data_IF_932491953290
#
_entry.id   IF_932491953290
#
_cell.length_a   1.000
_cell.length_b   1.000
_cell.length_c   1.000
_cell.angle_alpha   90.00
_cell.angle_beta   90.00
_cell.angle_gamma   90.00
#
_symmetry.space_group_name_H-M   'P 1'
#
loop_
_entity.id
_entity.type
_entity.pdbx_description
1 polymer ?
#
# COMPACT_ATOMS: atom_id res chain seq x y z
N UNK A 1 0.72 -22.24 59.43
CA UNK A 1 2.01 -22.40 59.55
C UNK A 1 2.34 -22.37 57.87
N UNK A 2 3.38 -21.18 58.16
CA UNK A 2 4.53 -21.41 57.89
C UNK A 2 4.97 -21.03 55.99
N UNK A 3 5.46 -20.63 55.65
CA UNK A 3 6.65 -19.76 55.01
C UNK A 3 7.03 -20.87 53.76
N UNK A 4 7.42 -20.15 53.06
CA UNK A 4 8.64 -19.30 52.41
C UNK A 4 8.74 -19.17 50.98
N UNK A 5 8.48 -17.57 49.98
CA UNK A 5 9.82 -17.18 50.41
C UNK A 5 10.91 -16.83 49.30
N UNK A 6 10.71 -16.81 48.52
CA UNK A 6 12.15 -16.95 47.25
C UNK A 6 12.20 -15.89 46.27
N UNK A 7 13.37 -14.59 46.41
CA UNK A 7 13.31 -13.41 45.64
C UNK A 7 15.22 -13.85 45.32
N UNK A 8 15.55 -12.96 44.59
CA UNK A 8 16.84 -12.71 44.37
C UNK A 8 17.97 -13.52 43.48
N UNK A 9 18.91 -13.46 42.62
CA UNK A 9 19.15 -11.61 42.27
C UNK A 9 19.21 -11.29 41.17
N UNK A 10 19.40 -10.00 40.49
CA UNK A 10 19.81 -9.41 39.25
C UNK A 10 21.81 -10.18 38.92
N UNK A 11 21.55 -10.29 37.84
CA UNK A 11 23.00 -10.38 37.48
C UNK A 11 23.27 -9.25 36.26
N UNK A 12 24.52 -8.14 36.79
CA UNK A 12 24.93 -7.35 35.83
C UNK A 12 25.81 -8.21 34.86
N UNK A 13 25.99 -7.75 33.43
CA UNK A 13 27.18 -8.23 33.14
C UNK A 13 27.15 -7.16 31.74
N UNK A 14 28.27 -6.06 32.04
CA UNK A 14 28.77 -5.34 31.21
C UNK A 14 29.73 -5.96 30.25
N UNK A 15 29.17 -5.88 29.11
CA UNK A 15 29.93 -5.87 28.33
C UNK A 15 30.12 -5.12 26.53
N UNK A 16 31.21 -4.66 26.47
CA UNK A 16 31.35 -3.26 25.88
C UNK A 16 31.99 -3.81 23.97
N UNK A 17 31.57 -2.28 23.09
CA UNK A 17 31.92 -2.74 21.74
C UNK A 17 31.39 -3.73 20.71
N UNK A 18 30.70 -3.86 19.61
CA UNK A 18 31.08 -4.30 18.47
C UNK A 18 29.84 -3.30 18.11
N UNK A 19 30.48 -2.11 16.83
CA UNK A 19 29.94 -1.76 15.52
C UNK A 19 28.92 -2.18 14.90
N UNK A 20 28.09 -1.79 14.29
CA UNK A 20 27.30 -2.03 13.42
C UNK A 20 26.32 -0.29 12.93
N UNK A 21 26.24 -0.06 11.82
CA UNK A 21 25.52 0.82 11.41
C UNK A 21 24.13 0.15 11.03
N UNK A 22 22.98 0.49 11.58
CA UNK A 22 21.94 0.63 10.87
C UNK A 22 21.16 1.74 10.25
N UNK A 23 21.35 1.93 8.96
CA UNK A 23 20.67 3.15 8.10
C UNK A 23 19.14 3.48 8.76
N UNK A 24 18.68 3.98 9.40
CA UNK A 24 17.48 4.61 9.54
C UNK A 24 17.29 5.71 8.32
N UNK A 25 16.68 4.92 7.64
CA UNK A 25 16.10 5.77 6.28
C UNK A 25 15.01 6.64 7.13
N UNK A 26 15.52 8.20 7.74
CA UNK A 26 14.42 9.14 7.62
C UNK A 26 13.96 9.36 6.43
N UNK A 27 12.41 9.53 6.38
CA UNK A 27 11.77 10.04 5.31
C UNK A 27 11.59 11.87 6.15
N UNK A 28 11.72 12.73 5.10
CA UNK A 28 11.20 13.91 5.46
C UNK A 28 9.84 14.54 4.82
N UNK A 29 9.13 14.34 5.15
CA UNK A 29 7.88 15.11 4.67
C UNK A 29 7.83 16.78 4.68
N UNK A 30 7.83 17.42 3.52
CA UNK A 30 7.99 18.98 3.85
C UNK A 30 7.05 19.32 3.90
N UNK A 31 6.72 19.58 5.40
CA UNK A 31 5.20 20.90 5.58
C UNK A 31 6.09 22.09 5.35
N UNK A 32 4.81 22.92 4.05
CA UNK A 32 5.19 24.19 4.11
C UNK A 32 4.98 25.33 4.92
N UNK A 33 5.02 25.28 6.21
CA UNK A 33 4.45 25.93 7.51
C UNK A 33 5.06 25.68 8.75
N UNK A 34 6.42 25.05 8.47
CA UNK A 34 7.13 25.31 9.75
C UNK A 34 8.95 24.63 9.32
N UNK A 35 9.61 25.77 9.44
CA UNK A 35 10.62 25.99 8.83
C UNK A 35 11.76 25.04 9.65
N UNK A 36 12.85 24.30 9.27
CA UNK A 36 13.22 23.40 10.34
C UNK A 36 14.61 24.59 10.25
N UNK A 37 15.79 24.48 11.46
CA UNK A 37 16.73 24.96 11.88
C UNK A 37 17.96 24.09 12.23
N UNK A 38 18.81 24.13 11.45
CA UNK A 38 20.03 23.14 11.74
C UNK A 38 20.90 24.71 11.91
N UNK A 39 21.96 24.13 13.21
CA UNK A 39 22.66 25.18 13.80
C UNK A 39 22.57 26.48 13.87
N UNK A 40 21.24 26.86 14.34
CA UNK A 40 20.18 28.41 14.91
C UNK A 40 20.72 29.47 13.31
N UNK A 41 20.93 29.10 11.83
CA UNK A 41 20.91 29.43 10.98
C UNK A 41 19.74 29.32 10.08
N UNK A 42 18.96 30.63 9.09
CA UNK A 42 17.81 29.95 8.40
C UNK A 42 18.51 29.54 7.15
N UNK A 43 17.85 28.97 6.13
CA UNK A 43 18.45 28.23 4.45
C UNK A 43 18.14 29.37 3.68
N UNK A 44 18.45 30.60 3.27
CA UNK A 44 18.59 31.02 2.24
C UNK A 44 19.45 32.28 2.19
N UNK A 45 20.64 31.46 1.47
CA UNK A 45 22.23 32.20 0.84
C UNK A 45 23.08 30.70 0.61
N UNK A 46 22.45 29.72 -0.33
CA UNK A 46 23.91 29.29 -0.55
C UNK A 46 23.65 29.25 -2.62
N UNK A 47 23.78 29.97 -3.11
CA UNK A 47 24.49 29.94 -4.38
C UNK A 47 26.10 29.32 -4.60
N UNK A 48 26.11 28.81 -5.61
CA UNK A 48 27.01 27.83 -5.98
C UNK A 48 28.38 28.94 -6.08
N UNK A 49 28.49 29.97 -5.52
CA UNK A 49 29.83 30.67 -5.38
C UNK A 49 30.86 30.93 -4.24
N UNK A 50 29.95 29.65 -2.91
CA UNK A 50 30.89 30.24 -1.69
C UNK A 50 31.44 29.91 -1.27
N UNK A 51 32.97 30.74 -1.04
CA UNK A 51 34.38 30.37 -0.59
C UNK A 51 34.16 29.75 0.30
N UNK A 52 34.85 28.83 0.66
CA UNK A 52 35.55 28.45 2.17
C UNK A 52 36.44 29.45 3.20
N UNK A 53 35.85 29.55 4.29
CA UNK A 53 36.90 30.19 4.92
C UNK A 53 36.55 29.10 6.44
N UNK A 54 38.32 29.03 6.96
CA UNK A 54 38.28 28.57 8.48
C UNK A 54 37.16 28.93 9.30
N UNK A 55 37.36 28.43 10.56
CA UNK A 55 36.10 28.47 11.38
C UNK A 55 37.22 29.19 12.56
N UNK A 56 37.94 30.12 12.01
CA UNK A 56 38.81 31.56 12.39
C UNK A 56 38.34 32.64 12.19
N UNK A 57 37.52 32.62 11.31
CA UNK A 57 36.50 33.63 10.19
C UNK A 57 38.20 34.39 9.34
N UNK A 58 39.03 33.94 8.86
CA UNK A 58 40.01 34.94 8.25
C UNK A 58 39.79 33.99 7.04
N UNK A 59 39.08 34.95 5.98
CA UNK A 59 39.05 34.86 4.36
C UNK A 59 40.73 35.75 3.58
N UNK A 60 40.86 35.03 3.35
CA UNK A 60 42.57 36.05 2.71
C UNK A 60 42.17 36.34 1.24
N UNK A 61 42.34 37.32 0.79
CA UNK A 61 42.54 37.53 -0.65
C UNK A 61 43.81 37.66 -0.78
N UNK A 62 43.90 36.66 -2.13
CA UNK A 62 45.46 36.14 -3.07
C UNK A 62 45.13 36.86 -4.04
N UNK A 63 45.64 38.31 -4.36
CA UNK A 63 46.59 39.08 -5.27
C UNK A 63 45.97 39.02 -6.74
N UNK A 64 45.66 40.66 -7.17
CA UNK A 64 45.71 41.16 -8.26
C UNK A 64 47.44 40.65 -9.32
N UNK A 65 46.99 40.81 -10.77
CA UNK A 65 48.25 41.18 -11.84
C UNK A 65 47.43 41.29 -12.92
N UNK A 66 47.99 42.91 -13.29
CA UNK A 66 47.90 43.10 -14.39
C UNK A 66 48.84 42.71 -15.56
N UNK A 67 47.93 42.90 -16.73
CA UNK A 67 48.75 43.19 -17.84
C UNK A 67 48.13 43.56 -19.06
N UNK A 68 48.74 44.50 -20.16
CA UNK A 68 48.45 45.41 -21.26
C UNK A 68 48.10 45.17 -22.31
N UNK A 69 47.49 45.83 -23.05
CA UNK A 69 47.20 46.23 -24.24
C UNK A 69 47.63 45.34 -25.58
N UNK A 70 47.27 44.90 -26.64
CA UNK A 70 48.37 44.48 -27.97
C UNK A 70 46.62 44.54 -29.20
N UNK A 71 47.07 45.50 -30.11
CA UNK A 71 46.18 45.87 -30.96
C UNK A 71 46.94 45.34 -32.89
N UNK A 72 46.04 44.75 -33.58
CA UNK A 72 46.55 44.58 -35.16
C UNK A 72 45.97 43.21 -35.47
N UNK A 73 45.08 42.82 -35.93
CA UNK A 73 45.12 44.21 -37.87
C UNK A 73 44.95 42.62 -39.02
N UNK A 74 44.31 42.72 -39.91
CA UNK A 74 44.69 41.58 -41.33
C UNK A 74 43.21 41.39 -41.42
N UNK A 75 42.20 42.00 -42.39
CA UNK A 75 41.17 41.27 -43.44
C UNK A 75 42.47 40.79 -44.28
N UNK A 76 42.43 39.18 -44.64
CA UNK A 76 42.81 38.48 -46.10
C UNK A 76 41.72 38.01 -46.78
N UNK A 77 41.15 38.47 -47.19
CA UNK A 77 40.04 37.34 -48.64
C UNK A 77 41.19 37.33 -49.40
N UNK A 78 40.78 36.06 -50.43
CA UNK A 78 41.68 35.60 -51.60
C UNK A 78 41.49 34.27 -51.66
N UNK A 79 41.10 33.60 -52.55
CA UNK A 79 41.43 32.45 -53.57
C UNK A 79 41.21 30.47 -52.97
N UNK A 80 40.43 29.77 -53.62
CA UNK A 80 39.79 30.01 -54.08
C UNK A 80 40.73 29.01 -55.16
N UNK A 81 40.51 27.32 -54.36
CA UNK A 81 41.24 26.27 -55.70
C UNK A 81 40.42 24.67 -55.28
N UNK A 82 39.74 24.66 -56.21
CA UNK A 82 39.08 23.15 -55.92
C UNK A 82 39.34 22.53 -55.57
N UNK A 83 38.84 21.48 -54.72
CA UNK A 83 39.55 19.99 -54.57
C UNK A 83 37.89 19.26 -54.63
N UNK A 84 37.49 19.00 -55.82
CA UNK A 84 36.42 18.28 -55.75
C UNK A 84 36.61 16.88 -55.16
N UNK A 85 35.70 16.10 -54.60
CA UNK A 85 35.90 14.87 -54.67
C UNK A 85 36.68 14.39 -53.41
N UNK A 86 37.21 14.59 -52.10
CA UNK A 86 37.89 13.99 -51.85
C UNK A 86 37.44 14.37 -50.10
N UNK A 87 36.44 14.07 -49.55
CA UNK A 87 36.34 14.76 -47.81
C UNK A 87 35.28 13.42 -47.64
N UNK A 88 34.45 12.95 -48.57
CA UNK A 88 32.60 11.83 -48.19
C UNK A 88 33.59 11.23 -46.98
N UNK A 89 34.42 10.72 -46.80
CA UNK A 89 34.85 9.40 -45.79
C UNK A 89 36.33 9.77 -44.38
N UNK A 90 35.89 10.76 -43.92
CA UNK A 90 36.21 11.44 -42.74
C UNK A 90 35.43 10.29 -41.73
N UNK A 91 34.00 10.37 -41.98
CA UNK A 91 33.01 9.65 -41.27
C UNK A 91 33.11 7.90 -40.78
N UNK A 92 34.05 7.70 -39.69
CA UNK A 92 34.14 5.89 -39.43
C UNK A 92 32.62 5.35 -39.65
N UNK A 93 31.83 6.05 -39.36
CA UNK A 93 30.48 5.23 -39.14
C UNK A 93 29.26 5.80 -40.36
N UNK A 94 28.71 5.97 -40.24
CA UNK A 94 27.20 6.37 -41.10
C UNK A 94 27.04 8.00 -41.20
N UNK A 95 26.51 8.51 -41.85
CA UNK A 95 26.27 9.55 -42.11
C UNK A 95 24.75 9.78 -42.44
N UNK A 96 23.84 10.20 -41.09
CA UNK A 96 22.78 10.25 -40.56
C UNK A 96 21.91 11.45 -40.61
N UNK A 97 20.83 11.68 -40.86
CA UNK A 97 20.27 12.77 -40.90
C UNK A 97 20.55 13.65 -39.23
N UNK A 98 20.99 14.74 -39.62
CA UNK A 98 20.69 15.73 -37.99
C UNK A 98 19.65 15.48 -37.52
N UNK A 99 20.09 15.52 -36.23
CA UNK A 99 18.75 15.81 -34.84
C UNK A 99 17.88 17.06 -34.88
N UNK A 100 17.04 17.59 -35.16
CA UNK A 100 16.15 18.74 -35.01
C UNK A 100 16.20 19.45 -33.71
N UNK A 101 16.19 20.61 -33.43
CA UNK A 101 16.03 21.34 -31.96
C UNK A 101 15.32 20.53 -31.15
N UNK A 102 16.06 20.31 -29.64
CA UNK A 102 15.12 19.75 -28.77
C UNK A 102 15.22 18.38 -28.72
N UNK A 103 16.13 17.74 -29.71
CA UNK A 103 16.53 16.40 -30.06
C UNK A 103 18.09 16.24 -29.33
N UNK A 104 18.44 15.04 -28.78
CA UNK A 104 19.67 14.51 -28.40
C UNK A 104 20.16 14.21 -29.72
N UNK A 105 21.22 14.18 -30.34
CA UNK A 105 22.25 13.39 -31.12
C UNK A 105 22.31 12.19 -31.49
N UNK A 106 22.54 11.87 -32.72
CA UNK A 106 21.87 9.95 -33.10
C UNK A 106 22.74 9.33 -32.48
N UNK A 107 22.15 8.22 -31.59
CA UNK A 107 22.89 7.04 -31.15
C UNK A 107 22.72 5.53 -31.42
N UNK A 108 23.26 4.71 -30.64
CA UNK A 108 22.94 3.40 -31.41
C UNK A 108 21.64 3.25 -29.85
N UNK A 109 20.63 2.38 -30.16
CA UNK A 109 19.45 1.92 -29.48
C UNK A 109 19.12 0.38 -29.46
N UNK A 110 19.78 -0.56 -28.61
CA UNK A 110 19.13 -2.02 -28.42
C UNK A 110 18.20 -1.54 -27.98
N UNK A 111 16.89 -2.49 -28.20
CA UNK A 111 15.35 -2.93 -27.41
C UNK A 111 15.54 -4.44 -27.46
N UNK A 112 15.48 -5.13 -26.35
CA UNK A 112 15.07 -6.55 -26.09
C UNK A 112 15.08 -7.12 -24.89
N UNK A 113 14.91 -8.59 -24.74
CA UNK A 113 14.88 -9.14 -23.67
C UNK A 113 15.87 -8.62 -22.15
N UNK A 114 15.92 -8.49 -21.26
CA UNK A 114 16.80 -8.26 -20.18
C UNK A 114 17.99 -9.19 -20.38
N UNK A 115 17.62 -10.37 -20.10
CA UNK A 115 18.55 -11.27 -20.34
C UNK A 115 19.61 -11.54 -21.17
N UNK A 116 19.44 -10.66 -22.17
CA UNK A 116 20.03 -11.10 -23.72
C UNK A 116 20.92 -9.22 -24.40
N UNK A 117 20.51 -8.64 -22.88
CA UNK A 117 21.23 -7.60 -22.95
C UNK A 117 22.61 -7.07 -23.73
N UNK A 118 23.15 -6.91 -24.85
CA UNK A 118 24.14 -6.94 -25.56
C UNK A 118 25.16 -5.75 -24.62
N UNK A 119 26.57 -6.10 -25.05
CA UNK A 119 27.40 -4.63 -24.09
C UNK A 119 27.04 -3.71 -25.29
N UNK A 120 27.77 -2.76 -25.41
CA UNK A 120 27.87 -1.55 -26.34
C UNK A 120 29.24 -2.02 -27.41
N UNK A 121 29.15 -2.05 -28.75
CA UNK A 121 30.18 -2.05 -29.86
C UNK A 121 30.82 -1.37 -30.35
N UNK A 122 32.04 -1.51 -29.99
CA UNK A 122 33.02 -1.14 -30.76
C UNK A 122 32.94 0.40 -31.19
N UNK A 123 32.30 0.64 -32.22
CA UNK A 123 32.13 1.93 -32.99
C UNK A 123 30.92 2.69 -31.80
N UNK A 124 30.75 2.57 -30.85
CA UNK A 124 29.55 3.32 -29.48
C UNK A 124 30.06 3.16 -28.39
N UNK A 125 31.30 2.92 -27.77
CA UNK A 125 31.87 2.54 -26.74
C UNK A 125 31.09 2.45 -24.96
N UNK A 126 30.48 3.69 -25.80
CA UNK A 126 29.49 4.73 -23.99
C UNK A 126 28.54 4.00 -24.55
N UNK A 127 28.51 3.37 -22.88
CA UNK A 127 26.95 3.06 -22.38
C UNK A 127 26.22 4.20 -22.43
N UNK A 128 24.92 5.05 -22.23
CA UNK A 128 24.26 5.71 -21.54
C UNK A 128 23.24 4.97 -20.75
N UNK A 129 22.43 5.84 -20.66
CA UNK A 129 21.00 5.06 -19.57
C UNK A 129 20.05 3.78 -19.90
N UNK A 130 20.01 3.09 -18.83
CA UNK A 130 19.04 1.79 -19.43
C UNK A 130 17.62 2.26 -19.18
N UNK A 131 17.23 2.44 -19.98
CA UNK A 131 15.13 2.37 -20.03
C UNK A 131 14.37 0.78 -19.95
N UNK A 132 13.01 0.78 -19.72
CA UNK A 132 12.18 -0.14 -19.86
C UNK A 132 10.93 0.30 -20.70
N UNK A 133 10.74 -0.97 -21.16
CA UNK A 133 9.48 -1.20 -22.11
C UNK A 133 8.66 -2.21 -21.61
N UNK A 134 7.14 -2.85 -21.85
CA UNK A 134 6.62 -3.66 -21.96
C UNK A 134 6.30 -3.86 -20.53
N UNK A 135 5.86 -3.28 -19.70
CA UNK A 135 5.68 -3.58 -18.61
C UNK A 135 4.62 -4.26 -18.50
N UNK A 136 4.84 -5.60 -17.48
CA UNK A 136 4.11 -6.72 -16.86
C UNK A 136 4.03 -6.50 -15.45
N UNK A 137 2.48 -6.15 -15.02
CA UNK A 137 1.97 -6.52 -13.68
C UNK A 137 0.91 -7.46 -13.31
N UNK A 138 1.80 -8.10 -12.25
CA UNK A 138 1.37 -8.84 -11.56
C UNK A 138 0.25 -8.55 -10.85
N UNK A 139 -1.14 -9.68 -10.95
CA UNK A 139 -1.96 -8.96 -9.48
C UNK A 139 -2.03 -9.23 -8.20
N UNK A 140 -2.40 -7.98 -7.44
CA UNK A 140 -2.04 -7.89 -6.13
C UNK A 140 -3.01 -9.02 -5.53
N UNK A 141 -2.34 -9.89 -4.49
CA UNK A 141 -3.44 -10.69 -3.49
C UNK A 141 -2.96 -10.05 -2.15
N UNK A 142 -4.65 -9.33 -2.00
CA UNK A 142 -4.66 -8.94 -0.59
C UNK A 142 -5.24 -10.27 0.44
N UNK A 143 -4.32 -9.83 1.89
CA UNK A 143 -4.73 -11.05 2.94
C UNK A 143 -6.52 -10.97 3.00
N UNK A 144 -7.06 -12.17 3.28
CA UNK A 144 -8.63 -12.15 4.12
C UNK A 144 -8.56 -11.71 4.96
N UNK A 145 -10.11 -10.41 5.11
CA UNK A 145 -10.11 -10.06 6.21
C UNK A 145 -11.08 -11.19 7.48
N UNK A 146 -10.72 -10.93 8.19
CA UNK A 146 -11.21 -11.49 9.49
C UNK A 146 -11.75 -10.72 10.77
N UNK A 147 -12.95 -11.26 11.51
CA UNK A 147 -13.47 -10.72 12.62
C UNK A 147 -13.43 -10.95 13.58
N UNK A 148 -13.04 -10.87 14.97
CA UNK A 148 -12.87 -11.45 16.18
C UNK A 148 -14.38 -11.80 16.34
N UNK A 149 -14.86 -12.54 17.36
CA UNK A 149 -16.07 -12.65 17.95
C UNK A 149 -16.38 -11.25 19.04
N UNK A 150 -17.59 -10.52 18.78
CA UNK A 150 -17.72 -9.36 19.58
C UNK A 150 -17.75 -9.92 20.89
N UNK A 151 -17.19 -8.91 21.89
CA UNK A 151 -17.47 -9.16 23.54
C UNK A 151 -19.11 -9.31 24.06
N UNK A 152 -19.41 -9.90 24.31
CA UNK A 152 -21.08 -10.28 24.84
C UNK A 152 -21.47 -9.84 26.26
N UNK A 153 -22.60 -9.74 26.89
CA UNK A 153 -22.82 -9.98 27.91
C UNK A 153 -24.55 -10.23 28.01
N UNK A 154 -25.14 -11.01 28.77
CA UNK A 154 -26.44 -10.65 28.80
C UNK A 154 -27.12 -10.37 30.66
N UNK A 155 -27.67 -9.19 30.28
CA UNK A 155 -28.68 -8.59 31.70
C UNK A 155 -29.90 -9.08 31.76
N UNK A 156 -29.58 -9.92 33.35
CA UNK A 156 -30.45 -10.52 33.87
C UNK A 156 -31.94 -9.62 33.92
N UNK A 157 -33.35 -10.27 33.54
CA UNK A 157 -34.73 -9.73 33.95
C UNK A 157 -34.63 -8.83 35.26
N UNK A 158 -34.81 -8.37 35.33
CA UNK A 158 -34.98 -7.60 37.15
C UNK A 158 -36.34 -7.00 36.77
N UNK A 159 -36.85 -6.77 36.25
CA UNK A 159 -38.45 -6.01 36.31
C UNK A 159 -39.49 -7.32 36.12
N UNK A 160 -39.23 -8.21 37.03
CA UNK A 160 -40.79 -9.62 37.08
C UNK A 160 -41.88 -8.73 37.69
N UNK A 161 -43.11 -9.19 37.50
CA UNK A 161 -44.28 -8.64 37.71
C UNK A 161 -45.48 -10.44 37.96
N UNK A 162 -46.20 -10.03 38.96
CA UNK A 162 -47.05 -10.68 39.08
C UNK A 162 -48.22 -10.39 38.79
N UNK A 163 -49.02 -11.04 38.22
CA UNK A 163 -50.47 -10.70 37.58
C UNK A 163 -51.32 -11.04 37.89
N UNK A 164 -52.44 -10.26 38.35
CA UNK A 164 -54.11 -10.78 39.26
C UNK A 164 -54.73 -11.65 37.67
N UNK A 165 -54.46 -12.13 37.02
CA UNK A 165 -55.25 -12.95 34.78
C UNK A 165 -54.29 -14.10 35.64
N UNK A 166 -55.08 -14.90 35.19
CA UNK A 166 -54.38 -16.28 34.80
C UNK A 166 -54.36 -16.39 33.49
N UNK A 167 -54.98 -15.57 32.89
CA UNK A 167 -54.36 -15.02 31.13
C UNK A 167 -53.15 -14.72 30.60
N UNK A 168 -52.27 -15.67 29.66
CA UNK A 168 -51.45 -14.69 29.15
C UNK A 168 -51.83 -14.55 27.56
N UNK A 169 -51.22 -13.24 26.93
CA UNK A 169 -50.91 -12.01 27.96
C UNK A 169 -52.04 -11.40 29.12
N UNK A 170 -52.10 -10.89 29.72
CA UNK A 170 -52.99 -10.30 30.64
C UNK A 170 -54.27 -9.66 29.91
N UNK A 171 -55.37 -9.87 30.38
CA UNK A 171 -56.36 -8.82 30.38
C UNK A 171 -56.41 -7.65 30.17
N UNK A 172 -57.39 -6.58 29.78
CA UNK A 172 -56.68 -5.45 29.43
C UNK A 172 -57.12 -4.62 30.82
N UNK A 173 -56.39 -3.91 31.96
CA UNK A 173 -56.85 -3.77 33.15
C UNK A 173 -56.31 -4.40 34.32
N UNK A 174 -55.85 -5.41 33.96
CA UNK A 174 -55.20 -6.33 35.14
C UNK A 174 -54.18 -5.78 35.75
N UNK A 175 -54.46 -5.84 37.27
CA UNK A 175 -53.11 -5.05 38.05
C UNK A 175 -52.26 -6.56 37.97
N UNK A 176 -51.01 -5.60 38.08
CA UNK A 176 -49.82 -5.73 38.29
C UNK A 176 -48.91 -5.16 39.46
N UNK A 177 -48.70 -6.70 40.15
CA UNK A 177 -47.99 -6.18 41.59
C UNK A 177 -46.28 -6.02 41.35
N UNK A 178 -45.27 -5.37 41.38
CA UNK A 178 -44.19 -5.63 41.13
C UNK A 178 -43.62 -7.06 42.06
N UNK A 179 -42.42 -7.77 41.02
CA UNK A 179 -41.88 -8.44 42.30
C UNK A 179 -40.88 -8.65 41.37
N UNK A 180 -40.43 -7.60 41.48
CA UNK A 180 -38.85 -6.88 40.73
C UNK A 180 -37.83 -7.47 41.66
N UNK A 181 -36.37 -7.02 40.65
CA UNK A 181 -35.50 -7.68 41.39
C UNK A 181 -34.63 -6.43 41.90
N UNK A 182 -33.52 -6.02 42.83
CA UNK A 182 -33.27 -5.08 42.93
C UNK A 182 -32.40 -4.37 41.94
N UNK A 183 -32.32 -2.90 41.91
CA UNK A 183 -31.01 -2.52 40.79
C UNK A 183 -29.72 -3.26 41.67
N UNK A 184 -28.84 -3.25 39.95
CA UNK A 184 -27.84 -4.07 39.76
C UNK A 184 -28.26 -5.58 40.23
N UNK A 185 -28.94 -6.25 40.23
CA UNK A 185 -28.93 -7.56 40.86
C UNK A 185 -27.96 -8.48 39.57
N UNK A 186 -27.41 -9.85 40.80
CA UNK A 186 -26.54 -10.78 39.78
C UNK A 186 -27.17 -12.08 39.86
N UNK A 187 -28.30 -11.77 39.71
CA UNK A 187 -29.16 -13.10 39.95
C UNK A 187 -28.89 -13.78 41.45
N UNK A 188 -28.43 -13.46 42.31
CA UNK A 188 -28.23 -14.53 43.51
C UNK A 188 -29.89 -14.28 43.86
N UNK A 189 -29.71 -15.31 45.47
CA UNK A 189 -31.36 -15.65 45.99
C UNK A 189 -31.52 -13.96 46.57
N UNK A 190 -32.92 -13.87 46.25
CA UNK A 190 -33.02 -12.45 46.68
C UNK A 190 -34.70 -12.22 47.25
N UNK A 191 -35.22 -12.03 47.97
CA UNK A 191 -36.65 -11.60 48.43
C UNK A 191 -37.22 -10.65 48.45
N UNK A 192 -36.13 -9.28 47.63
CA UNK A 192 -36.62 -8.33 47.40
C UNK A 192 -38.36 -8.32 46.62
N UNK A 193 -39.08 -7.39 47.28
CA UNK A 193 -40.18 -7.32 46.58
C UNK A 193 -41.26 -9.08 46.85
N UNK A 194 -41.03 -9.68 47.56
CA UNK A 194 -41.56 -10.59 47.98
C UNK A 194 -43.19 -10.29 47.74
N UNK A 195 -43.96 -11.21 47.62
CA UNK A 195 -45.50 -11.21 48.11
C UNK A 195 -45.95 -12.71 48.81
N UNK A 196 -46.62 -11.97 49.88
CA UNK A 196 -46.76 -13.35 50.84
C UNK A 196 -48.21 -13.49 50.35
N UNK A 197 -48.39 -15.12 50.72
CA UNK A 197 -49.58 -16.26 50.29
C UNK A 197 -50.80 -15.46 50.34
N UNK A 198 -51.86 -15.73 49.13
CA UNK A 198 -53.26 -15.14 49.55
C UNK A 198 -53.69 -13.55 49.47
N UNK A 199 -52.07 -12.75 49.37
CA UNK A 199 -52.31 -11.03 49.27
C UNK A 199 -53.40 -10.57 47.78
N UNK A 200 -54.47 -9.74 48.39
CA UNK A 200 -55.55 -9.43 47.48
C UNK A 200 -55.11 -8.39 46.47
N UNK A 201 -55.31 -8.32 45.57
CA UNK A 201 -55.42 -7.27 44.80
C UNK A 201 -56.67 -7.07 43.56
N UNK A 202 -57.36 -5.96 43.44
CA UNK A 202 -58.64 -5.72 42.72
C UNK A 202 -59.74 -6.88 42.72
N UNK A 203 -59.66 -7.58 44.39
CA UNK A 203 -61.28 -8.13 44.86
C UNK A 203 -60.69 -9.52 44.66
N UNK A 204 -59.08 -9.86 43.88
CA UNK A 204 -59.18 -11.28 43.99
C UNK A 204 -57.49 -11.58 44.47
N UNK A 205 -57.02 -13.06 43.83
CA UNK A 205 -55.67 -12.77 44.63
C UNK A 205 -54.27 -12.33 43.76
N UNK A 206 -53.46 -11.35 44.33
CA UNK A 206 -52.36 -10.61 43.30
C UNK A 206 -51.58 -11.38 42.38
N UNK A 207 -51.40 -12.74 43.07
CA UNK A 207 -50.87 -13.93 42.15
C UNK A 207 -51.73 -14.59 41.31
N UNK A 208 -51.33 -15.11 40.09
CA UNK A 208 -52.45 -15.87 38.81
C UNK A 208 -51.50 -15.85 37.85
N UNK A 209 -50.57 -15.06 37.42
CA UNK A 209 -49.96 -15.23 36.48
C UNK A 209 -48.29 -14.92 37.00
N UNK A 210 -47.49 -15.12 36.16
CA UNK A 210 -45.98 -14.39 36.45
C UNK A 210 -45.59 -13.73 34.92
N UNK A 211 -45.25 -12.48 34.79
CA UNK A 211 -44.71 -11.95 33.83
C UNK A 211 -42.65 -11.62 33.88
N UNK A 212 -42.53 -12.22 33.24
CA UNK A 212 -40.67 -12.26 32.90
C UNK A 212 -40.60 -11.87 31.51
N UNK A 213 -39.96 -10.22 31.74
CA UNK A 213 -39.21 -9.78 30.69
C UNK A 213 -38.20 -10.62 29.79
N UNK A 214 -37.92 -10.13 28.70
CA UNK A 214 -36.62 -11.24 27.93
C UNK A 214 -35.21 -10.37 28.69
N UNK A 215 -34.56 -11.15 29.12
CA UNK A 215 -33.07 -10.98 29.21
C UNK A 215 -32.61 -9.90 28.09
N UNK A 216 -31.84 -9.02 28.32
CA UNK A 216 -30.93 -8.28 27.33
C UNK A 216 -29.68 -8.18 26.94
N UNK A 217 -29.28 -8.77 25.57
CA UNK A 217 -28.12 -8.63 25.17
C UNK A 217 -27.54 -7.54 24.87
N UNK A 218 -26.09 -7.62 25.35
CA UNK A 218 -25.02 -6.27 24.93
C UNK A 218 -24.04 -6.95 24.27
N UNK A 219 -23.64 -6.84 23.14
CA UNK A 219 -22.70 -7.10 22.10
C UNK A 219 -22.04 -5.79 21.97
N UNK A 220 -20.56 -5.49 21.81
CA UNK A 220 -19.95 -5.11 21.62
C UNK A 220 -18.90 -4.86 20.56
N UNK A 221 -18.26 -4.10 20.00
CA UNK A 221 -18.09 -4.31 18.42
C UNK A 221 -16.66 -5.45 18.34
N UNK A 222 -16.64 -5.61 17.14
CA UNK A 222 -15.98 -6.26 16.59
C UNK A 222 -14.31 -6.32 16.40
N UNK A 223 -13.29 -6.63 17.05
CA UNK A 223 -12.07 -6.44 16.41
C UNK A 223 -11.67 -6.90 14.74
N UNK A 224 -11.46 -6.43 13.89
CA UNK A 224 -10.97 -6.94 12.50
C UNK A 224 -9.34 -7.40 12.70
N UNK A 225 -9.34 -8.16 11.95
CA UNK A 225 -8.23 -8.76 11.78
C UNK A 225 -7.48 -9.57 10.56
N UNK A 226 -6.47 -9.76 10.13
CA UNK A 226 -5.90 -10.69 9.53
C UNK A 226 -5.67 -11.57 8.92
N UNK A 227 -6.25 -12.39 8.17
CA UNK A 227 -6.07 -14.03 8.18
C UNK A 227 -4.51 -14.47 8.44
N UNK A 228 -3.75 -14.68 9.44
CA UNK A 228 -2.15 -14.49 8.92
C UNK A 228 -1.47 -16.01 8.49
N UNK A 229 -2.38 -16.47 8.12
CA UNK A 229 -1.81 -17.37 6.48
C UNK A 229 -1.98 -17.00 5.62
N UNK A 230 -2.41 -16.09 5.12
CA UNK A 230 -1.90 -15.14 3.65
C UNK A 230 -0.62 -14.64 3.69
N UNK A 231 -0.03 -15.46 3.46
CA UNK A 231 1.67 -14.75 2.48
C UNK A 231 1.49 -13.42 2.55
N UNK A 232 2.29 -13.00 2.55
CA UNK A 232 2.84 -11.51 2.54
C UNK A 232 2.27 -10.90 1.45
N UNK A 233 1.85 -10.25 0.84
CA UNK A 233 1.21 -9.41 -0.64
C UNK A 233 1.99 -9.83 -1.77
N UNK A 234 1.21 -10.93 -2.20
CA UNK A 234 2.23 -11.42 -3.53
C UNK A 234 1.87 -10.66 -4.60
N UNK A 235 2.76 -9.46 -4.93
CA UNK A 235 2.15 -8.58 -5.82
C UNK A 235 3.61 -7.99 -6.83
N UNK A 236 4.21 -7.88 -7.76
CA UNK A 236 5.54 -7.45 -8.35
C UNK A 236 5.08 -6.82 -9.85
N UNK A 237 6.00 -6.30 -10.23
CA UNK A 237 6.27 -5.98 -11.91
C UNK A 237 7.47 -6.37 -12.17
N UNK A 238 7.41 -6.49 -13.93
CA UNK A 238 8.59 -6.72 -14.29
C UNK A 238 8.34 -6.23 -15.54
N UNK A 239 9.51 -6.11 -16.31
CA UNK A 239 9.64 -5.06 -17.75
C UNK A 239 10.56 -6.15 -18.84
N UNK A 240 9.04 -6.56 -19.97
CA UNK A 240 10.16 -7.22 -20.59
C UNK A 240 10.60 -6.83 -21.72
N UNK A 241 11.29 -5.70 -21.43
CA UNK A 241 12.03 -5.02 -22.43
C UNK A 241 12.92 -3.71 -22.21
N UNK A 242 14.04 -4.06 -22.55
CA UNK A 242 15.35 -2.88 -22.06
C UNK A 242 15.71 -2.63 -22.57
N UNK A 243 15.81 -1.43 -22.86
CA UNK A 243 16.34 -0.60 -24.00
C UNK A 243 17.77 0.47 -23.26
N UNK A 244 18.70 -0.46 -24.03
CA UNK A 244 20.12 0.55 -24.15
C UNK A 244 20.61 1.43 -25.25
N UNK A 245 20.96 2.52 -24.25
CA UNK A 245 21.82 3.51 -25.48
C UNK A 245 23.04 3.78 -25.36
N UNK A 246 24.13 3.37 -26.33
CA UNK A 246 25.12 3.56 -26.63
C UNK A 246 25.47 4.56 -27.26
N UNK A 247 26.70 5.37 -26.84
CA UNK A 247 27.11 6.47 -27.80
C UNK A 247 28.51 6.51 -28.51
N UNK A 248 28.64 7.33 -29.04
CA UNK A 248 30.33 7.35 -29.93
C UNK A 248 31.34 7.96 -29.18
N UNK A 249 32.56 8.14 -29.38
CA UNK A 249 33.67 8.56 -28.24
C UNK A 249 34.46 9.76 -29.25
N UNK A 250 33.91 9.77 -31.04
CA UNK A 250 35.22 10.50 -32.08
C UNK A 250 33.76 11.68 -32.27
N UNK A 251 34.54 12.50 -32.13
CA UNK A 251 34.36 14.04 -32.57
C UNK A 251 33.27 14.06 -33.83
N UNK A 252 32.33 14.58 -34.70
CA UNK A 252 31.50 14.00 -35.48
C UNK A 252 32.45 14.92 -36.63
N UNK A 253 32.88 13.97 -37.41
CA UNK A 253 33.44 14.80 -38.79
C UNK A 253 32.57 15.05 -39.79
N UNK A 254 33.12 15.94 -40.73
CA UNK A 254 31.72 16.43 -41.72
C UNK A 254 31.33 14.93 -42.65
N UNK A 255 29.64 15.17 -42.82
CA UNK A 255 29.39 13.87 -43.52
C UNK A 255 29.26 14.60 -44.90
N UNK A 256 29.75 15.53 -45.32
CA UNK A 256 29.76 16.41 -46.63
C UNK A 256 28.77 17.34 -46.96
N UNK A 257 27.66 17.15 -46.47
CA UNK A 257 26.26 17.61 -46.53
C UNK A 257 25.76 18.14 -45.24
N UNK A 258 25.66 19.66 -44.84
CA UNK A 258 25.14 20.50 -43.56
C UNK A 258 24.31 19.57 -42.82
N UNK A 259 23.39 18.88 -43.28
CA UNK A 259 22.38 18.53 -43.40
C UNK A 259 22.00 16.70 -42.11
N UNK A 260 23.59 16.55 -43.06
CA UNK A 260 24.16 15.11 -41.72
C UNK A 260 24.70 15.43 -41.34
N UNK A 261 24.91 14.53 -40.20
CA UNK A 261 25.86 14.23 -38.65
C UNK A 261 26.89 12.98 -39.13
N UNK A 262 27.42 13.13 -38.94
CA UNK A 262 28.60 11.05 -38.57
C UNK A 262 28.02 10.76 -36.99
N UNK A 263 27.29 9.34 -37.20
CA UNK A 263 26.88 8.89 -36.03
C UNK A 263 27.48 7.26 -36.50
N UNK A 264 27.91 6.86 -35.45
CA UNK A 264 28.22 5.09 -35.29
C UNK A 264 27.29 4.23 -35.87
N UNK A 265 27.74 3.38 -36.87
CA UNK A 265 26.71 2.63 -37.29
C UNK A 265 26.57 0.90 -36.61
N UNK A 266 25.17 0.97 -36.79
CA UNK A 266 25.35 -0.73 -35.97
C UNK A 266 26.22 -1.37 -36.66
N UNK A 267 26.34 -2.57 -35.53
CA UNK A 267 27.20 -3.57 -35.93
C UNK A 267 26.14 -4.63 -37.06
N UNK A 268 27.08 -5.34 -38.18
CA UNK A 268 26.36 -6.18 -39.10
C UNK A 268 27.08 -7.54 -38.90
N UNK A 269 26.32 -8.76 -39.50
CA UNK A 269 26.52 -10.03 -39.85
C UNK A 269 27.09 -10.79 -37.91
N UNK A 270 27.80 -11.18 -37.36
CA UNK A 270 28.11 -12.72 -36.68
C UNK A 270 28.17 -11.73 -35.37
N UNK A 271 29.06 -10.09 -35.72
CA UNK A 271 29.11 -9.04 -34.30
C UNK A 271 27.77 -8.54 -34.35
N UNK A 272 26.36 -8.59 -34.52
CA UNK A 272 24.71 -7.97 -34.56
C UNK A 272 24.81 -9.23 -33.23
N UNK A 273 23.28 -8.42 -31.99
CA UNK A 273 22.98 -8.94 -31.81
C UNK A 273 21.60 -9.13 -33.17
N UNK A 274 20.83 -10.77 -32.01
CA UNK A 274 19.56 -10.76 -33.05
C UNK A 274 18.49 -9.94 -33.23
N UNK A 275 18.45 -8.79 -32.10
CA UNK A 275 17.46 -7.47 -31.76
C UNK A 275 18.19 -6.63 -32.88
N UNK A 276 19.38 -6.42 -33.11
CA UNK A 276 19.98 -5.57 -33.45
C UNK A 276 20.17 -4.01 -33.16
N UNK A 277 21.18 -3.47 -33.51
CA UNK A 277 20.74 -1.88 -32.76
C UNK A 277 20.45 -1.04 -34.30
N UNK A 278 19.36 0.11 -33.36
CA UNK A 278 19.15 1.23 -34.40
C UNK A 278 19.58 2.41 -34.42
N UNK A 279 19.61 3.32 -35.10
CA UNK A 279 20.54 4.75 -34.69
C UNK A 279 19.02 5.16 -34.88
N UNK A 280 18.90 6.19 -33.92
CA UNK A 280 18.26 6.97 -32.87
C UNK A 280 18.46 8.41 -32.37
N UNK A 281 17.28 9.25 -32.40
CA UNK A 281 17.54 10.37 -32.11
C UNK A 281 16.47 10.32 -30.70
N UNK A 282 17.05 11.07 -30.01
CA UNK A 282 15.92 10.99 -28.02
C UNK A 282 15.86 12.38 -27.69
N UNK A 283 14.81 12.35 -27.06
CA UNK A 283 13.39 13.11 -26.58
C UNK A 283 13.92 13.20 -24.65
N UNK A 284 14.55 13.87 -24.17
CA UNK A 284 14.52 13.09 -23.03
C UNK A 284 13.02 13.23 -21.34
N UNK A 285 12.43 13.94 -22.36
CA UNK A 285 11.04 14.28 -21.69
C UNK A 285 9.61 13.54 -22.60
N UNK A 286 9.09 13.09 -21.46
CA UNK A 286 7.67 12.65 -21.99
C UNK A 286 7.76 11.97 -23.47
N UNK A 287 6.67 11.93 -23.89
CA UNK A 287 5.97 11.48 -25.39
C UNK A 287 6.02 12.32 -26.49
N UNK A 288 6.91 12.10 -27.29
CA UNK A 288 6.72 13.13 -28.69
C UNK A 288 6.71 12.69 -29.66
N UNK A 289 6.15 12.99 -30.62
CA UNK A 289 5.88 12.71 -32.46
C UNK A 289 7.19 12.96 -33.09
N UNK A 290 7.53 11.61 -34.07
CA UNK A 290 8.73 11.74 -34.56
C UNK A 290 8.51 12.79 -35.82
N UNK A 291 9.82 13.36 -35.93
CA UNK A 291 10.13 13.92 -37.05
C UNK A 291 10.34 12.79 -38.67
N UNK A 292 9.69 13.00 -39.52
CA UNK A 292 9.89 12.52 -40.51
C UNK A 292 10.98 11.69 -41.28
N UNK A 293 12.22 12.25 -40.41
CA UNK A 293 13.46 11.65 -40.97
C UNK A 293 13.73 10.49 -39.86
N UNK A 294 13.02 10.24 -38.96
CA UNK A 294 13.48 9.08 -38.02
C UNK A 294 11.77 8.61 -37.50
N UNK A 295 11.52 8.48 -38.78
CA UNK A 295 10.12 7.79 -38.40
C UNK A 295 9.55 6.51 -37.70
N UNK A 296 9.74 5.62 -37.22
CA UNK A 296 9.83 5.03 -36.17
C UNK A 296 10.06 5.09 -34.64
N UNK A 297 9.09 5.21 -33.85
CA UNK A 297 9.12 5.66 -32.93
C UNK A 297 8.72 4.38 -31.65
N UNK A 298 9.32 4.94 -30.65
CA UNK A 298 9.75 3.78 -29.42
C UNK A 298 9.46 4.84 -27.75
N UNK A 299 8.35 4.63 -27.38
CA UNK A 299 8.63 4.42 -26.10
C UNK A 299 8.97 4.24 -24.71
N UNK A 300 9.80 4.73 -23.98
CA UNK A 300 10.66 3.93 -22.94
C UNK A 300 10.47 4.64 -21.54
N UNK A 301 10.24 3.66 -20.53
CA UNK A 301 10.42 4.72 -19.33
C UNK A 301 11.94 3.74 -18.54
N UNK A 302 12.25 5.42 -17.27
CA UNK A 302 13.11 5.06 -16.43
C UNK A 302 12.61 4.17 -15.29
N UNK A 303 11.22 3.90 -15.10
CA UNK A 303 11.02 3.18 -14.03
C UNK A 303 9.43 3.01 -13.85
N UNK A 304 9.29 2.60 -12.96
CA UNK A 304 7.39 2.21 -12.36
C UNK A 304 7.45 2.73 -11.19
N UNK A 305 6.27 3.38 -10.93
CA UNK A 305 6.08 3.34 -9.57
C UNK A 305 4.56 2.68 -9.17
N UNK A 306 4.70 1.68 -7.94
CA UNK A 306 3.59 1.09 -7.84
C UNK A 306 3.04 1.46 -6.63
N UNK A 307 2.17 2.05 -6.27
CA UNK A 307 1.06 2.40 -5.67
C UNK A 307 -0.17 1.80 -4.73
N UNK A 308 0.13 0.34 -5.30
CA UNK A 308 -0.64 -0.83 -4.93
C UNK A 308 -0.35 -1.54 -3.39
N UNK A 309 -2.07 -1.43 -2.73
CA UNK A 309 -2.18 -1.15 -1.50
C UNK A 309 -3.41 -2.55 -0.95
N UNK A 310 -3.96 -2.97 -0.06
CA UNK A 310 -4.89 -3.79 0.46
C UNK A 310 -5.89 -2.47 1.16
N UNK A 311 -7.27 -2.72 1.14
CA UNK A 311 -7.97 -1.62 1.86
C UNK A 311 -7.49 -2.64 3.55
N UNK A 312 -7.89 -1.55 4.17
CA UNK A 312 -7.93 -2.33 5.38
C UNK A 312 -8.59 -2.65 5.72
N UNK A 313 -8.45 -3.47 6.86
CA UNK A 313 -9.53 -4.64 7.41
C UNK A 313 -10.73 -4.25 8.20
N UNK A 314 -12.04 -4.71 8.13
CA UNK A 314 -13.29 -3.83 8.75
C UNK A 314 -14.13 -4.68 9.54
N UNK A 315 -14.43 -4.27 10.45
CA UNK A 315 -15.89 -5.12 10.67
C UNK A 315 -17.49 -4.49 10.47
N UNK A 316 -18.30 -5.43 10.43
CA UNK A 316 -20.00 -4.86 10.32
C UNK A 316 -19.99 -5.09 12.07
N UNK A 317 -21.24 -4.50 11.97
CA UNK A 317 -22.25 -4.61 13.21
C UNK A 317 -22.65 -6.31 13.61
N UNK A 318 -22.21 -6.65 14.80
CA UNK A 318 -22.85 -7.82 15.31
C UNK A 318 -24.41 -8.29 15.14
N UNK A 319 -24.31 -9.44 14.46
CA UNK A 319 -25.46 -10.38 14.38
C UNK A 319 -25.63 -11.11 14.80
N UNK A 320 -26.75 -12.34 14.68
CA UNK A 320 -27.07 -13.55 15.83
C UNK A 320 -26.78 -13.52 17.16
N UNK A 321 -26.58 -12.18 18.02
CA UNK A 321 -26.27 -12.26 19.56
C UNK A 321 -27.10 -12.77 20.24
N UNK A 322 -27.75 -13.25 21.18
CA UNK A 322 -28.54 -14.06 21.62
C UNK A 322 -27.72 -14.39 23.14
N UNK A 323 -29.25 -14.92 24.52
CA UNK A 323 -28.72 -14.78 25.48
C UNK A 323 -29.69 -15.72 26.02
N UNK A 324 -30.08 -16.89 26.87
CA UNK A 324 -30.84 -17.48 27.40
C UNK A 324 -30.31 -17.26 29.09
N UNK A 325 -31.51 -17.17 30.12
CA UNK A 325 -31.44 -17.01 31.24
C UNK A 325 -32.49 -18.05 31.78
N UNK A 326 -31.63 -18.77 33.12
CA UNK A 326 -32.91 -19.76 33.88
C UNK A 326 -33.11 -18.87 35.18
N UNK A 327 -34.51 -18.63 35.04
CA UNK A 327 -35.33 -17.72 35.74
C UNK A 327 -36.16 -18.47 36.81
N UNK A 328 -36.26 -18.40 37.88
CA UNK A 328 -36.66 -19.45 38.75
C UNK A 328 -37.57 -18.47 40.24
N UNK A 329 -38.90 -18.39 40.55
CA UNK A 329 -39.44 -17.99 41.48
C UNK A 329 -39.87 -19.30 42.54
N UNK A 330 -39.94 -18.74 43.80
CA UNK A 330 -40.01 -19.70 44.66
C UNK A 330 -40.77 -19.14 45.93
N UNK A 331 -41.45 -20.02 46.46
CA UNK A 331 -42.80 -19.99 47.61
C UNK A 331 -42.51 -19.26 48.69
N UNK A 332 -40.61 -19.48 48.96
CA UNK A 332 -40.07 -19.71 50.73
C UNK A 332 -38.74 -18.52 50.04
N UNK A 333 -38.39 -17.82 51.41
CA UNK A 333 -37.59 -17.10 51.39
C UNK A 333 -36.05 -17.43 50.99
N UNK A 334 -35.84 -18.63 50.97
CA UNK A 334 -34.59 -19.62 50.81
C UNK A 334 -34.31 -20.17 49.59
N UNK A 335 -34.42 -19.40 48.65
CA UNK A 335 -34.79 -20.24 47.06
C UNK A 335 -35.12 -21.62 47.32
N UNK A 336 -36.04 -22.09 47.93
CA UNK A 336 -35.59 -23.58 48.10
C UNK A 336 -36.80 -24.69 47.33
N UNK A 337 -38.12 -23.81 47.39
CA UNK A 337 -39.51 -24.25 47.29
C UNK A 337 -40.01 -23.52 45.73
N UNK A 338 -39.85 -24.10 44.66
CA UNK A 338 -39.74 -23.94 43.21
C UNK A 338 -41.05 -23.40 43.08
N UNK A 339 -41.63 -22.64 42.50
CA UNK A 339 -43.41 -22.35 42.26
C UNK A 339 -42.93 -22.60 40.62
N UNK A 340 -41.94 -21.79 40.07
CA UNK A 340 -41.86 -21.73 38.36
C UNK A 340 -40.38 -21.45 38.17
N UNK A 341 -39.56 -22.47 37.29
CA UNK A 341 -38.25 -22.22 36.72
C UNK A 341 -38.69 -22.29 35.23
N UNK A 342 -38.16 -20.99 34.50
CA UNK A 342 -38.51 -21.12 32.97
C UNK A 342 -36.91 -20.38 32.56
N UNK A 343 -36.78 -21.20 31.35
CA UNK A 343 -35.99 -20.90 30.48
C UNK A 343 -36.39 -19.59 29.12
N UNK A 344 -35.73 -18.13 29.91
CA UNK A 344 -36.15 -17.31 29.01
C UNK A 344 -34.94 -16.72 27.76
N UNK A 345 -35.64 -16.15 26.58
CA UNK A 345 -34.23 -16.37 25.91
C UNK A 345 -34.49 -14.18 25.26
N UNK A 346 -33.44 -13.54 24.74
CA UNK A 346 -33.18 -12.53 24.83
C UNK A 346 -34.12 -12.23 23.45
N UNK A 347 -35.00 -13.10 22.81
CA UNK A 347 -36.40 -12.69 22.00
C UNK A 347 -37.35 -13.28 22.58
N UNK A 348 -37.97 -13.80 23.42
CA UNK A 348 -38.98 -14.25 23.60
C UNK A 348 -38.98 -14.16 25.36
N UNK A 349 -39.85 -12.97 26.22
CA UNK A 349 -40.17 -13.40 27.37
C UNK A 349 -40.95 -14.22 27.69
N UNK A 350 -41.41 -14.51 29.16
CA UNK A 350 -42.33 -15.37 29.75
C UNK A 350 -43.45 -14.79 30.21
N UNK A 351 -44.59 -15.79 30.22
CA UNK A 351 -45.92 -15.45 30.97
C UNK A 351 -46.57 -16.80 31.09
N UNK A 352 -46.70 -17.13 32.21
CA UNK A 352 -47.05 -18.34 32.70
C UNK A 352 -48.47 -18.26 33.90
N UNK A 353 -49.48 -18.99 33.97
CA UNK A 353 -50.06 -19.28 35.32
C UNK A 353 -49.66 -19.41 36.29
N UNK A 354 -49.57 -19.42 37.22
CA UNK A 354 -49.45 -20.18 38.70
C UNK A 354 -50.67 -20.29 39.67
N UNK A 355 -50.62 -20.87 40.56
CA UNK A 355 -51.54 -21.37 41.27
C UNK A 355 -52.13 -20.11 41.88
N UNK A 356 -53.33 -19.91 41.71
CA UNK A 356 -53.89 -18.11 42.35
C UNK A 356 -53.51 -18.08 43.58
N UNK A 357 -53.39 -16.77 44.47
CA UNK A 357 -52.78 -16.95 45.58
C UNK A 357 -51.41 -17.16 46.53
N UNK A 358 -50.63 -18.06 45.05
CA UNK A 358 -48.86 -19.02 45.47
C UNK A 358 -48.25 -17.67 46.30
N UNK A 359 -47.37 -17.84 47.01
CA UNK A 359 -46.68 -17.16 47.54
C UNK A 359 -45.40 -16.85 46.46
N UNK A 360 -44.93 -15.52 46.26
CA UNK A 360 -43.54 -15.55 45.62
C UNK A 360 -42.56 -14.75 46.41
N UNK A 361 -42.20 -15.82 47.43
CA UNK A 361 -40.95 -15.18 48.43
C UNK A 361 -39.72 -15.05 48.43
N UNK A 362 -39.16 -15.46 46.81
CA UNK A 362 -37.67 -15.34 46.91
C UNK A 362 -37.47 -15.79 45.09
N UNK A 363 -36.56 -15.63 44.13
CA UNK A 363 -36.30 -15.50 43.14
C UNK A 363 -34.95 -15.38 43.01
N UNK A 364 -34.38 -16.24 41.91
CA UNK A 364 -33.06 -16.15 41.29
C UNK A 364 -32.67 -16.15 40.07
N UNK A 365 -31.93 -15.60 39.21
CA UNK A 365 -31.84 -15.89 37.77
C UNK A 365 -30.00 -16.35 37.39
N UNK A 366 -30.23 -16.88 36.16
CA UNK A 366 -28.38 -17.08 35.97
C UNK A 366 -28.57 -17.57 34.53
N UNK A 367 -27.42 -16.97 33.76
CA UNK A 367 -26.97 -16.81 32.46
C UNK A 367 -27.22 -18.50 32.42
N UNK A 368 -27.68 -19.40 31.00
CA UNK A 368 -26.78 -20.65 30.81
C UNK A 368 -26.30 -20.48 29.60
N UNK A 369 -26.60 -19.52 28.41
CA UNK A 369 -25.98 -19.30 27.61
C UNK A 369 -26.08 -18.25 27.32
N UNK A 370 -25.05 -18.05 25.98
CA UNK A 370 -24.55 -16.69 25.41
C UNK A 370 -24.21 -16.96 24.27
N UNK A 371 -25.18 -16.55 23.44
CA UNK A 371 -23.94 -16.51 22.11
C UNK A 371 -23.43 -14.82 21.43
N UNK A 372 -22.47 -14.62 21.44
CA UNK A 372 -21.73 -13.26 21.47
C UNK A 372 -22.49 -12.83 19.56
N UNK A 373 -22.60 -13.64 18.82
CA UNK A 373 -22.96 -13.75 17.61
C UNK A 373 -21.72 -13.60 16.17
N UNK A 374 -21.66 -12.66 14.98
CA UNK A 374 -20.17 -12.64 14.77
C UNK A 374 -21.04 -11.52 13.38
N UNK A 375 -19.52 -10.76 13.10
CA UNK A 375 -19.52 -9.92 12.77
C UNK A 375 -19.08 -10.28 11.32
N UNK A 376 -19.90 -9.55 10.05
CA UNK A 376 -19.29 -9.66 8.68
C UNK A 376 -18.25 -9.03 8.57
N UNK A 377 -16.67 -9.51 8.00
CA UNK A 377 -15.43 -8.72 7.51
C UNK A 377 -16.00 -7.80 6.18
N UNK A 378 -14.80 -7.25 6.16
CA UNK A 378 -15.07 -6.41 4.72
C UNK A 378 -13.14 -5.78 5.06
N UNK A 379 -13.22 -5.56 3.59
CA UNK A 379 -11.46 -4.94 3.27
C UNK A 379 -10.61 -6.10 2.80
N UNK A 380 -9.72 -5.72 2.71
CA UNK A 380 -8.55 -6.96 2.02
C UNK A 380 -8.92 -6.71 0.33
N UNK A 381 -8.86 -5.59 -0.17
CA UNK A 381 -9.13 -5.59 -1.32
C UNK A 381 -8.55 -5.03 -1.79
N UNK A 382 -7.15 -5.31 -3.11
CA UNK A 382 -6.41 -4.50 -3.94
C UNK A 382 -6.90 -3.04 -4.48
N UNK A 383 -6.17 -1.99 -4.12
CA UNK A 383 -6.24 -0.41 -4.42
C UNK A 383 -5.31 -0.02 -4.94
N UNK A 384 -4.86 0.81 -6.12
CA UNK A 384 -3.85 1.67 -6.15
C UNK A 384 -4.07 1.10 -7.74
N UNK A 385 -2.32 1.13 -8.48
CA UNK A 385 -1.92 0.64 -9.41
C UNK A 385 -0.36 1.24 -9.55
N UNK A 386 -0.02 0.09 -11.04
CA UNK A 386 1.74 0.83 -11.07
C UNK A 386 1.40 1.16 -12.48
N UNK A 387 2.31 2.08 -12.44
CA UNK A 387 2.26 3.07 -13.46
C UNK A 387 3.96 3.14 -14.21
N UNK A 388 4.15 3.69 -15.14
CA UNK A 388 5.48 3.71 -15.96
C UNK A 388 5.57 5.38 -15.71
N UNK A 389 7.25 5.52 -14.85
CA UNK A 389 7.76 6.76 -14.73
C UNK A 389 8.67 6.97 -15.73
N UNK A 390 8.78 8.56 -16.13
CA UNK A 390 9.86 9.12 -16.87
C UNK A 390 10.16 8.55 -18.00
N UNK A 391 8.83 8.76 -18.94
CA UNK A 391 8.47 8.65 -20.49
C UNK A 391 9.71 9.50 -21.10
N UNK A 392 10.86 8.62 -21.83
CA UNK A 392 11.54 9.07 -22.81
C UNK A 392 10.84 8.73 -24.54
N UNK A 393 11.45 9.42 -25.17
CA UNK A 393 10.89 9.23 -26.38
C UNK A 393 12.67 8.79 -27.64
N UNK A 394 12.42 7.82 -28.23
CA UNK A 394 13.25 7.05 -29.33
C UNK A 394 12.47 7.31 -30.36
N UNK A 395 13.20 8.24 -31.17
CA UNK A 395 12.41 8.28 -32.90
C UNK A 395 14.00 7.38 -33.84
N UNK A 396 13.75 6.15 -34.69
CA UNK A 396 14.70 5.48 -34.84
C UNK A 396 14.90 5.72 -36.43
N UNK A 397 15.63 5.46 -37.09
CA UNK A 397 16.02 5.53 -38.73
C UNK A 397 15.48 4.04 -38.90
N UNK A 398 13.92 4.19 -39.89
CA UNK A 398 13.55 3.08 -40.29
C UNK A 398 14.81 1.76 -40.35
N UNK A 399 14.87 0.66 -40.09
CA UNK A 399 16.12 -0.41 -40.20
C UNK A 399 16.09 -0.08 -42.05
N UNK A 400 17.37 0.11 -42.15
CA UNK A 400 17.60 -0.39 -43.75
C UNK A 400 17.45 -2.02 -43.86
N UNK A 401 16.67 -2.27 -44.95
CA UNK A 401 16.56 -3.51 -45.46
C UNK A 401 17.61 -3.71 -45.48
N UNK A 402 18.01 -5.23 -45.38
CA UNK A 402 20.04 -5.72 -45.12
C UNK A 402 19.68 -5.76 -46.78
N UNK A 403 20.82 -5.39 -47.63
CA UNK A 403 21.29 -4.70 -48.60
C UNK A 403 20.89 -6.91 -48.88
N UNK A 404 20.36 -7.13 -50.09
CA UNK A 404 19.81 -8.76 -50.50
C UNK A 404 21.16 -9.16 -51.04
N UNK A 405 21.79 -10.13 -50.41
CA UNK A 405 22.71 -11.49 -50.78
C UNK A 405 23.58 -11.10 -51.91
N UNK A 406 24.34 -10.08 -52.74
CA UNK A 406 24.62 -10.34 -54.32
C UNK A 406 24.52 -11.70 -54.88
N UNK A 407 23.67 -12.04 -55.68
CA UNK A 407 23.56 -13.19 -56.30
C UNK A 407 24.71 -14.14 -56.26
N UNK A 408 24.84 -15.11 -56.15
CA UNK A 408 26.08 -16.06 -56.39
C UNK A 408 26.80 -16.08 -57.18
N UNK A 409 27.50 -15.61 -57.59
CA UNK A 409 28.24 -15.48 -59.10
C UNK A 409 28.23 -17.16 -59.18
N UNK A 410 27.54 -17.54 -60.73
CA UNK A 410 27.51 -18.58 -61.44
C UNK A 410 28.89 -18.69 -61.29
N UNK A 411 29.38 -20.08 -61.08
CA UNK A 411 30.59 -20.66 -61.14
C UNK A 411 30.20 -21.33 -62.50
N UNK A 412 31.29 -21.28 -63.23
CA UNK A 412 31.58 -22.07 -64.35
C UNK A 412 32.42 -23.05 -64.76
N UNK A 413 33.35 -23.53 -63.18
CA UNK A 413 33.70 -24.40 -63.38
C UNK A 413 32.54 -26.17 -62.64
N UNK A 414 31.54 -25.43 -62.28
CA UNK A 414 30.36 -26.65 -62.18
C UNK A 414 29.50 -27.16 -63.49
N UNK A 415 30.30 -27.33 -64.44
CA UNK A 415 29.95 -27.71 -65.68
C UNK A 415 29.26 -28.77 -65.54
#
# INVERSE_FOLDING_TARGET
MMLVGGAIPALLVAGIVGGGCTDDAYWYTCDDNIPPRIDNKPCYDAGPDAKVCDDAGNCNDAGTGEGDAGSGGGEQEGGGDGIGDGMSSLCVGQCVPKEPPGWFEPLLLWLGPSDRAPDCPAAAPVAGSEYHADLAIEPLQCATCACDPPEASCELPSAWSAVDSPACPARPGAQRTSFAAPEAWDGTCTTANAIPAGQACAGGPCTQSLDLPAPRMLAGACAPSVVEDAADPQGGFRWATVARTCAGVTAPAPCGDPGMRCSPAPPEGDAAPPEGFLTCIMHHEGEHECPATYPSRHIVYEGAEDSRGCTACTCGEPSGAACSVLASAFSDETCSTVVVSVLTTSEAPFCGAIAPGTALGSKTAVVVDLDPGSCAPGGGEPIGEVAPRGAVTFCCLDRQPQQPEPPRAWNPELG
#
